data_IF_043665573817
#
_entry.id   IF_043665573817
#
_cell.length_a   1.000
_cell.length_b   1.000
_cell.length_c   1.000
_cell.angle_alpha   90.00
_cell.angle_beta   90.00
_cell.angle_gamma   90.00
#
_symmetry.space_group_name_H-M   'P 1'
#
loop_
_entity.id
_entity.type
_entity.pdbx_description
1 polymer ?
#
# COMPACT_ATOMS: atom_id res chain seq x y z
N UNK A 1 -32.90 -2.48 -7.32
CA UNK A 1 -31.82 -2.67 -5.93
C UNK A 1 -30.61 -3.52 -7.24
N UNK A 2 -29.03 -3.19 -7.52
CA UNK A 2 -27.98 -3.75 -7.58
C UNK A 2 -27.35 -2.51 -7.42
N UNK A 3 -26.31 -2.36 -6.92
CA UNK A 3 -25.22 -1.15 -6.48
C UNK A 3 -23.94 -2.19 -7.23
N UNK A 4 -23.71 -2.12 -8.31
CA UNK A 4 -21.99 -2.71 -8.64
C UNK A 4 -21.33 -1.84 -8.72
N UNK A 5 -20.37 -1.35 -8.09
CA UNK A 5 -19.17 -0.43 -7.93
C UNK A 5 -18.71 -0.13 -9.27
N UNK A 6 -19.05 0.53 -10.15
CA UNK A 6 -18.00 1.05 -10.94
C UNK A 6 -17.25 2.03 -10.21
N UNK A 7 -15.95 2.00 -10.26
CA UNK A 7 -14.96 2.91 -9.86
C UNK A 7 -14.73 4.09 -10.80
N UNK A 8 -15.62 5.50 -10.64
CA UNK A 8 -15.00 6.69 -11.32
C UNK A 8 -13.69 6.95 -11.22
N UNK A 9 -12.52 6.65 -11.70
CA UNK A 9 -11.57 6.96 -11.53
C UNK A 9 -11.19 8.41 -12.62
N UNK A 10 -10.94 9.09 -11.94
CA UNK A 10 -10.46 10.47 -12.53
C UNK A 10 -8.60 10.24 -12.81
N UNK A 11 -8.08 10.31 -13.42
CA UNK A 11 -6.72 10.19 -13.57
C UNK A 11 -5.82 11.54 -12.62
N UNK A 12 -6.13 12.10 -11.83
CA UNK A 12 -5.50 12.58 -10.35
C UNK A 12 -5.72 11.88 -9.16
N UNK A 13 -6.40 10.40 -9.41
CA UNK A 13 -5.64 9.64 -8.39
C UNK A 13 -4.85 8.58 -8.05
N UNK A 14 -3.45 8.60 -9.40
CA UNK A 14 -2.69 8.05 -9.58
C UNK A 14 -1.35 8.67 -8.17
N UNK A 15 -1.62 10.07 -7.51
CA UNK A 15 -0.66 10.29 -6.48
C UNK A 15 -1.25 10.75 -5.77
N UNK A 16 -2.00 9.87 -5.14
CA UNK A 16 -2.62 10.33 -3.27
C UNK A 16 -1.97 9.28 -2.77
N UNK A 17 -2.04 9.15 -1.50
CA UNK A 17 -1.43 8.41 -0.35
C UNK A 17 -3.06 7.33 -0.56
N UNK A 18 -3.10 6.03 -0.42
CA UNK A 18 -3.54 4.98 -0.77
C UNK A 18 -5.22 5.18 0.42
N UNK A 19 -6.08 5.48 -0.15
CA UNK A 19 -7.24 6.01 0.66
C UNK A 19 -7.56 4.80 1.47
N UNK A 20 -7.01 4.32 2.31
CA UNK A 20 -7.32 3.33 3.06
C UNK A 20 -8.10 3.21 4.53
N UNK A 21 -8.61 2.26 5.39
CA UNK A 21 -9.47 2.62 6.86
C UNK A 21 -8.66 2.44 7.34
N UNK A 22 -8.54 3.25 9.12
CA UNK A 22 -7.78 3.09 9.75
C UNK A 22 -7.49 1.39 10.18
N UNK A 23 -8.73 0.79 10.14
CA UNK A 23 -8.73 -0.85 10.43
C UNK A 23 -7.90 -1.88 9.38
N UNK A 24 -8.07 -1.03 8.13
CA UNK A 24 -7.25 -2.03 6.98
C UNK A 24 -6.01 -1.50 7.06
N UNK A 25 -5.45 0.12 7.62
CA UNK A 25 -4.09 0.12 7.96
C UNK A 25 -3.54 -0.38 9.42
N UNK A 26 -4.09 -0.73 10.46
CA UNK A 26 -4.19 -1.59 11.34
C UNK A 26 -3.13 -2.69 10.95
N UNK A 27 -3.97 -3.70 10.31
CA UNK A 27 -3.62 -4.87 9.33
C UNK A 27 -2.49 -4.85 9.10
N UNK A 28 -2.17 -3.77 7.66
CA UNK A 28 -1.27 -3.72 7.34
C UNK A 28 -0.06 -3.56 8.32
N UNK A 29 0.40 -2.68 8.97
CA UNK A 29 0.71 -2.48 9.32
C UNK A 29 1.50 -3.14 10.51
N UNK A 30 0.51 -4.14 10.78
CA UNK A 30 0.89 -5.24 11.88
C UNK A 30 1.74 -6.19 11.24
N UNK A 31 1.13 -6.58 9.86
CA UNK A 31 1.87 -7.51 8.81
C UNK A 31 3.02 -7.09 9.02
N UNK A 32 3.33 -5.32 8.40
CA UNK A 32 4.60 -4.44 7.84
C UNK A 32 5.73 -4.91 9.28
N UNK A 33 5.24 -4.61 10.37
CA UNK A 33 6.22 -4.70 11.40
C UNK A 33 6.60 -5.85 11.95
N UNK A 34 5.62 -7.28 11.60
CA UNK A 34 6.32 -8.60 11.46
C UNK A 34 7.35 -9.05 10.66
N UNK A 35 7.13 -8.15 9.72
CA UNK A 35 7.87 -8.72 8.21
C UNK A 35 7.98 -7.65 7.32
N UNK A 36 9.63 -6.98 6.87
CA UNK A 36 9.25 -5.66 5.74
C UNK A 36 9.39 -6.79 4.62
N UNK A 37 9.53 -8.07 4.38
CA UNK A 37 9.32 -7.99 3.09
C UNK A 37 8.22 -8.64 2.81
N UNK A 38 7.71 -8.46 1.90
CA UNK A 38 6.15 -8.42 1.25
C UNK A 38 6.15 -9.39 -0.02
N UNK A 39 6.02 -10.71 0.20
CA UNK A 39 5.89 -11.54 -0.97
C UNK A 39 4.86 -11.57 -1.72
N UNK A 40 4.45 -11.81 -3.04
CA UNK A 40 3.19 -11.88 -4.07
C UNK A 40 1.91 -12.93 -2.74
N UNK A 41 2.93 -13.47 -2.23
CA UNK A 41 1.48 -14.16 -1.78
C UNK A 41 1.04 -13.98 -0.23
N UNK A 42 2.03 -12.80 0.21
CA UNK A 42 1.34 -11.84 1.50
C UNK A 42 0.82 -10.99 0.72
N UNK A 43 0.79 -10.06 0.06
CA UNK A 43 -0.14 -9.46 -1.04
C UNK A 43 -1.61 -9.58 -1.09
N UNK A 44 -1.73 -11.11 -1.90
CA UNK A 44 -3.10 -11.84 -2.01
C UNK A 44 -3.77 -12.24 -0.60
N UNK A 45 -2.97 -12.33 0.52
CA UNK A 45 -3.66 -13.12 2.08
C UNK A 45 -3.88 -11.60 2.45
N UNK A 46 -3.35 -10.49 2.24
CA UNK A 46 -3.66 -8.99 3.59
C UNK A 46 -4.99 -8.17 1.91
N UNK A 47 -4.95 -8.72 0.64
CA UNK A 47 -5.99 -8.02 -0.24
C UNK A 47 -7.59 -9.07 0.30
N UNK A 48 -7.27 -10.46 0.99
CA UNK A 48 -8.32 -10.90 0.83
C UNK A 48 -8.97 -10.28 2.97
N UNK A 49 -7.85 -10.44 3.59
CA UNK A 49 -7.91 -9.64 4.90
C UNK A 49 -8.74 -8.69 5.09
N UNK A 50 -7.93 -7.72 4.14
CA UNK A 50 -8.56 -6.35 4.31
C UNK A 50 -9.53 -5.82 2.97
N UNK A 51 -9.80 -6.40 2.46
CA UNK A 51 -11.00 -6.40 1.28
C UNK A 51 -10.24 -5.48 0.16
N UNK A 52 -9.33 -5.06 0.22
CA UNK A 52 -7.95 -4.22 -0.44
C UNK A 52 -7.85 -4.93 -1.66
N UNK A 53 -7.55 -3.99 -3.17
CA UNK A 53 -7.16 -4.33 -4.04
C UNK A 53 -5.54 -4.78 -3.80
N UNK A 54 -4.95 -6.22 -4.66
CA UNK A 54 -3.42 -5.88 -4.54
C UNK A 54 -2.44 -5.22 -4.62
N UNK A 55 -2.91 -4.39 -6.07
CA UNK A 55 -2.10 -3.02 -6.13
C UNK A 55 -2.57 -1.89 -4.96
N UNK A 56 -3.18 -1.58 -4.39
CA UNK A 56 -3.93 -0.60 -3.40
C UNK A 56 -2.53 -1.40 -1.96
N UNK A 57 -2.82 -2.55 -1.59
CA UNK A 57 -1.67 -2.97 -0.53
C UNK A 57 -0.31 -3.04 -1.07
N UNK A 58 -0.04 -3.82 -2.43
CA UNK A 58 1.60 -2.81 -2.71
C UNK A 58 1.85 -1.51 -2.48
N UNK A 59 1.43 -0.64 -3.18
CA UNK A 59 1.21 0.82 -3.57
C UNK A 59 1.43 1.06 -1.56
N UNK A 60 0.69 1.14 -0.65
CA UNK A 60 0.78 1.52 0.65
C UNK A 60 1.91 0.48 1.08
N UNK A 61 2.27 -0.61 0.91
CA UNK A 61 3.93 -0.83 1.40
C UNK A 61 4.69 -0.21 0.75
N UNK A 62 4.75 0.42 0.02
CA UNK A 62 5.59 1.26 -0.71
C UNK A 62 6.12 2.00 -0.03
N UNK A 63 5.22 2.69 0.13
CA UNK A 63 5.03 3.99 1.14
C UNK A 63 5.44 4.06 2.33
N UNK A 64 4.60 3.31 3.00
CA UNK A 64 5.53 2.49 4.22
C UNK A 64 6.61 2.35 4.33
N UNK A 65 7.11 1.25 3.73
CA UNK A 65 8.74 1.12 3.38
C UNK A 65 9.86 2.63 2.96
N UNK A 66 9.44 3.35 2.47
CA UNK A 66 9.92 4.93 2.28
C UNK A 66 9.92 5.47 3.22
N UNK A 67 8.87 5.68 4.49
CA UNK A 67 8.62 5.96 5.65
C UNK A 67 9.84 5.66 6.42
N UNK A 68 9.44 4.40 6.72
CA UNK A 68 10.50 3.34 7.52
C UNK A 68 12.00 3.94 7.10
N UNK A 69 12.30 3.27 6.51
CA UNK A 69 13.58 3.93 5.84
C UNK A 69 14.11 5.26 6.17
N UNK A 70 12.84 6.47 5.78
CA UNK A 70 13.51 7.83 6.28
C UNK A 70 13.99 8.27 7.77
N UNK A 71 13.15 6.87 8.55
CA UNK A 71 13.10 7.21 10.16
C UNK A 71 14.31 6.41 10.25
N UNK A 72 14.70 5.05 9.41
CA UNK A 72 16.05 4.66 9.83
C UNK A 72 17.13 5.44 9.58
N UNK A 73 17.30 6.42 8.61
CA UNK A 73 18.65 7.10 8.19
C UNK A 73 19.06 6.67 7.07
N UNK A 74 18.07 5.61 6.37
CA UNK A 74 17.94 5.08 5.40
C UNK A 74 17.91 5.93 4.34
N UNK A 75 18.07 6.45 3.47
CA UNK A 75 18.09 7.82 2.37
C UNK A 75 16.92 7.32 1.46
N UNK A 76 16.17 8.31 0.90
CA UNK A 76 15.16 7.41 0.06
C UNK A 76 15.56 6.38 -1.29
N UNK A 77 14.89 5.78 -1.53
CA UNK A 77 14.89 4.40 -2.86
C UNK A 77 14.94 5.17 -4.02
N UNK A 78 14.09 6.76 -3.60
CA UNK A 78 14.32 7.69 -5.01
C UNK A 78 15.45 8.35 -5.33
N UNK A 79 16.75 7.76 -5.83
CA UNK A 79 17.76 8.27 -6.20
C UNK A 79 18.36 7.45 -7.54
N UNK A 80 17.29 7.17 -8.34
CA UNK A 80 17.78 6.66 -9.50
C UNK A 80 16.61 5.87 -10.64
N UNK A 81 15.83 7.03 -11.08
CA UNK A 81 15.09 6.44 -11.68
C UNK A 81 14.14 7.67 -12.49
N UNK A 82 14.94 8.79 -12.29
CA UNK A 82 14.89 10.04 -13.98
C UNK A 82 16.09 10.72 -14.42
N UNK A 83 16.84 10.19 -14.52
CA UNK A 83 17.64 11.07 -15.73
C UNK A 83 16.75 11.49 -17.17
#
# INVERSE_FOLDING_TARGET
>A
MSNKYFPSSSPDEMNEKPKISPDQESALDMHFNRNKTMHASDVAILSAETGLSEEQVQQWFLFRLASWRKEQGLGPLVGRLYE
#
